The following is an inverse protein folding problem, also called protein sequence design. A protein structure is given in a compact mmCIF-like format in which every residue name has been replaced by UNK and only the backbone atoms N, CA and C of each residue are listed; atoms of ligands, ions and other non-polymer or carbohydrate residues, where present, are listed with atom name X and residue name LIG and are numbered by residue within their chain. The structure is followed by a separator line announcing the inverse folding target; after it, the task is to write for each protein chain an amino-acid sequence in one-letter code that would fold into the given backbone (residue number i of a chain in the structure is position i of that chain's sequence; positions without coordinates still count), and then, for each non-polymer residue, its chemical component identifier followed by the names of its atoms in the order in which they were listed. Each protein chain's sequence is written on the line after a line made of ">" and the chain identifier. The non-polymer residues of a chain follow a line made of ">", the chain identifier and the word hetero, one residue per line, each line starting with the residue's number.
data_IF_779010660807
#
_entry.id   IF_779010660807
#
_cell.length_a   1.000
_cell.length_b   1.000
_cell.length_c   1.000
_cell.angle_alpha   90.00
_cell.angle_beta   90.00
_cell.angle_gamma   90.00
#
_symmetry.space_group_name_H-M   'P 1'
#
loop_
_entity.id
_entity.type
_entity.pdbx_description
1 polymer ?
#
# COMPACT_ATOMS: atom_id res chain seq x y z
N UNK A 1 3.46 -5.09 -17.93
CA UNK A 1 3.37 -3.40 -17.57
C UNK A 1 4.34 -2.96 -18.31
N UNK A 2 3.76 -1.42 -18.90
CA UNK A 2 5.15 -0.59 -19.31
C UNK A 2 5.49 0.37 -18.15
N UNK A 3 7.03 0.38 -18.57
CA UNK A 3 7.58 1.11 -18.00
C UNK A 3 6.67 2.41 -17.39
N UNK A 4 5.70 3.23 -18.19
CA UNK A 4 5.30 4.19 -18.59
C UNK A 4 3.85 4.24 -17.12
N UNK A 5 3.50 2.62 -16.99
CA UNK A 5 1.88 2.75 -16.38
C UNK A 5 2.38 2.98 -15.01
N UNK A 6 0.99 4.18 -14.12
CA UNK A 6 1.26 4.57 -13.27
C UNK A 6 1.03 2.82 -12.07
N UNK A 7 2.26 2.51 -11.37
CA UNK A 7 1.61 1.99 -10.26
C UNK A 7 0.24 1.95 -9.47
N UNK A 8 0.22 -0.17 -9.38
CA UNK A 8 -0.94 -0.28 -8.58
C UNK A 8 -1.56 0.56 -7.24
N UNK A 9 -0.04 0.39 -6.52
CA UNK A 9 -0.27 0.98 -5.27
C UNK A 9 -0.23 2.69 -5.25
N UNK A 10 -0.45 3.31 -6.48
CA UNK A 10 -0.77 4.59 -6.36
C UNK A 10 -1.70 5.44 -7.30
N UNK A 11 -2.10 4.13 -7.50
CA UNK A 11 -4.12 4.60 -7.95
C UNK A 11 -4.80 4.62 -6.98
N UNK A 12 -5.72 5.72 -7.42
CA UNK A 12 -7.22 5.54 -6.83
C UNK A 12 -7.81 4.11 -6.87
N UNK A 13 -8.06 3.54 -5.65
CA UNK A 13 -9.19 2.03 -5.64
C UNK A 13 -10.48 2.17 -5.33
N UNK A 14 -11.43 2.28 -6.47
CA UNK A 14 -12.63 2.74 -6.60
C UNK A 14 -13.33 1.10 -5.95
N UNK A 15 -13.96 0.48 -5.61
CA UNK A 15 -14.55 -0.37 -4.77
C UNK A 15 -16.34 0.01 -5.33
N UNK A 16 -16.72 -1.30 -5.91
CA UNK A 16 -18.12 -1.19 -6.30
C UNK A 16 -18.86 -2.55 -5.57
N UNK A 17 -19.18 -2.15 -4.84
CA UNK A 17 -20.71 -3.12 -4.17
C UNK A 17 -22.16 -2.93 -3.80
N UNK A 18 -22.89 -4.21 -3.61
CA UNK A 18 -24.08 -3.99 -3.97
C UNK A 18 -24.66 -5.55 -4.13
N UNK A 19 -26.10 -5.50 -4.21
CA UNK A 19 -26.47 -7.05 -4.06
C UNK A 19 -26.36 -7.61 -5.93
N UNK A 20 -26.91 -8.77 -5.50
CA UNK A 20 -27.18 -9.38 -6.93
C UNK A 20 -27.98 -8.49 -7.86
N UNK A 21 -27.85 -9.04 -9.05
CA UNK A 21 -28.95 -7.54 -9.77
C UNK A 21 -29.57 -6.35 -9.42
N UNK A 22 -28.37 -5.43 -8.87
CA UNK A 22 -28.62 -4.10 -8.52
C UNK A 22 -28.30 -3.91 -9.64
N UNK A 23 -27.56 -4.11 -10.64
CA UNK A 23 -26.73 -3.84 -11.95
C UNK A 23 -25.56 -2.91 -11.80
N UNK A 24 -24.72 -3.71 -10.83
CA UNK A 24 -23.63 -3.12 -10.06
C UNK A 24 -22.69 -3.61 -11.32
N UNK A 25 -22.46 -4.56 -12.29
CA UNK A 25 -21.69 -4.36 -13.26
C UNK A 25 -21.89 -3.76 -14.68
N UNK A 26 -23.12 -3.39 -14.56
CA UNK A 26 -23.67 -2.28 -15.23
C UNK A 26 -23.24 -1.16 -15.66
N UNK A 27 -23.07 -0.57 -13.86
CA UNK A 27 -23.06 0.59 -13.63
C UNK A 27 -21.53 0.79 -13.76
N UNK A 28 -20.53 -0.23 -13.42
CA UNK A 28 -18.95 -0.05 -13.75
C UNK A 28 -18.99 0.04 -15.05
N UNK A 29 -19.36 -0.66 -15.81
CA UNK A 29 -19.79 -0.38 -17.14
C UNK A 29 -19.37 0.92 -17.92
N UNK A 30 -20.75 1.26 -17.53
CA UNK A 30 -21.30 2.84 -17.80
C UNK A 30 -20.14 4.00 -17.45
N UNK A 31 -19.52 3.72 -15.99
CA UNK A 31 -18.78 4.97 -15.82
C UNK A 31 -17.33 4.17 -16.23
N UNK A 32 -17.01 3.10 -16.75
CA UNK A 32 -15.60 3.04 -17.30
C UNK A 32 -16.03 3.16 -18.99
N UNK A 33 -16.82 3.29 -19.31
CA UNK A 33 -17.55 3.49 -20.84
C UNK A 33 -16.63 2.19 -21.75
N UNK A 34 -16.71 0.85 -20.95
CA UNK A 34 -15.93 -0.26 -21.46
C UNK A 34 -17.25 -1.93 -21.01
N UNK A 35 -16.77 -2.46 -21.63
CA UNK A 35 -17.10 -3.92 -20.97
C UNK A 35 -16.66 -4.55 -20.59
N UNK A 36 -16.59 -3.92 -18.54
CA UNK A 36 -15.19 -4.45 -18.20
C UNK A 36 -15.88 -5.90 -16.78
N UNK A 37 -17.09 -5.74 -17.18
CA UNK A 37 -17.77 -7.08 -16.39
C UNK A 37 -18.53 -8.04 -17.14
N UNK A 38 -18.29 -9.32 -17.31
CA UNK A 38 -19.55 -10.11 -17.77
C UNK A 38 -20.56 -9.97 -16.85
N UNK A 39 -21.61 -9.43 -17.42
CA UNK A 39 -23.15 -9.51 -16.65
C UNK A 39 -23.56 -10.93 -17.11
N UNK A 40 -23.55 -11.73 -16.34
CA UNK A 40 -24.09 -13.05 -16.43
C UNK A 40 -25.08 -13.40 -15.51
N UNK A 41 -25.56 -13.87 -16.31
CA UNK A 41 -27.69 -14.32 -15.88
C UNK A 41 -27.12 -15.94 -15.26
N UNK A 42 -26.18 -16.50 -15.03
CA UNK A 42 -25.93 -18.18 -14.96
C UNK A 42 -25.80 -17.91 -12.99
N UNK A 43 -25.72 -18.65 -12.40
CA UNK A 43 -25.97 -18.64 -11.09
C UNK A 43 -24.20 -19.27 -10.80
N UNK A 44 -23.07 -18.41 -10.06
CA UNK A 44 -21.96 -19.09 -9.35
C UNK A 44 -20.88 -18.56 -10.09
N UNK A 45 -20.97 -17.88 -11.03
CA UNK A 45 -19.43 -17.28 -12.35
C UNK A 45 -18.64 -16.91 -11.41
N UNK A 46 -18.52 -15.58 -10.26
CA UNK A 46 -17.33 -15.09 -9.77
C UNK A 46 -17.54 -15.20 -8.29
N UNK A 47 -16.42 -15.74 -7.49
CA UNK A 47 -16.41 -16.01 -6.55
C UNK A 47 -14.99 -14.66 -5.65
N UNK A 48 -14.48 -14.47 -6.94
CA UNK A 48 -13.20 -13.21 -6.92
C UNK A 48 -13.28 -11.70 -7.41
N UNK A 49 -13.10 -10.72 -7.10
CA UNK A 49 -12.91 -9.70 -7.17
C UNK A 49 -12.33 -9.50 -8.74
N UNK A 50 -12.97 -8.82 -9.62
CA UNK A 50 -12.17 -8.07 -10.83
C UNK A 50 -11.72 -6.96 -10.56
N UNK A 51 -10.17 -7.09 -10.62
CA UNK A 51 -9.20 -5.59 -10.47
C UNK A 51 -8.69 -5.27 -11.55
N UNK A 52 -9.35 -4.00 -12.53
CA UNK A 52 -9.38 -3.59 -13.47
C UNK A 52 -8.27 -2.03 -13.18
N UNK A 53 -6.77 -1.87 -13.94
CA UNK A 53 -6.19 -0.63 -13.68
C UNK A 53 -6.40 0.40 -15.22
N UNK A 54 -7.07 2.17 -15.06
CA UNK A 54 -7.16 2.51 -16.24
C UNK A 54 -6.64 4.06 -15.76
N UNK A 55 -7.40 4.68 -16.69
CA UNK A 55 -7.26 6.03 -16.96
C UNK A 55 -8.82 6.30 -17.07
N UNK A 56 -9.05 7.10 -15.73
CA UNK A 56 -10.75 7.29 -15.23
C UNK A 56 -10.91 8.56 -15.41
N UNK A 57 -11.00 10.02 -16.32
CA UNK A 57 -11.62 11.15 -16.11
C UNK A 57 -12.71 11.03 -15.40
N UNK A 58 -12.76 12.55 -14.44
CA UNK A 58 -11.49 13.05 -13.93
C UNK A 58 -10.73 12.38 -12.76
N UNK A 59 -10.02 11.78 -12.83
CA UNK A 59 -9.85 11.03 -11.37
C UNK A 59 -8.49 10.78 -11.67
N UNK A 60 -8.40 10.43 -13.03
CA UNK A 60 -6.79 10.11 -13.66
C UNK A 60 -6.76 8.47 -13.10
N UNK A 61 -5.43 7.88 -12.89
CA UNK A 61 -5.33 6.93 -12.67
C UNK A 61 -5.73 6.07 -12.10
N UNK A 62 -7.07 4.99 -11.70
CA UNK A 62 -7.62 4.58 -10.61
C UNK A 62 -7.61 2.75 -11.34
N UNK A 63 -7.74 1.87 -10.22
CA UNK A 63 -8.26 0.66 -10.05
C UNK A 63 -10.20 0.32 -10.18
N UNK A 64 -10.12 -0.25 -10.90
CA UNK A 64 -11.68 -0.43 -10.48
C UNK A 64 -11.91 -1.86 -9.85
N UNK A 65 -12.21 -2.04 -8.70
CA UNK A 65 -12.60 -3.25 -8.07
C UNK A 65 -14.26 -3.67 -8.37
N UNK A 66 -14.56 -4.88 -9.12
CA UNK A 66 -15.84 -5.19 -8.94
C UNK A 66 -15.96 -6.09 -7.96
N UNK A 67 -16.63 -6.13 -7.28
CA UNK A 67 -17.11 -7.17 -5.97
C UNK A 67 -18.45 -8.07 -6.46
N UNK A 68 -18.06 -9.53 -6.35
CA UNK A 68 -19.52 -10.73 -6.11
C UNK A 68 -20.22 -9.67 -5.57
N UNK A 69 -21.88 -10.33 -5.87
CA UNK A 69 -22.93 -9.74 -4.70
C UNK A 69 -22.87 -10.47 -3.45
N UNK A 70 -23.25 -9.59 -2.52
CA UNK A 70 -23.22 -9.39 -1.36
C UNK A 70 -24.11 -10.65 -0.65
N UNK A 71 -25.76 -11.11 -1.36
CA UNK A 71 -26.53 -11.73 -0.67
C UNK A 71 -26.86 -13.15 -0.81
N UNK A 72 -25.82 -13.13 -0.66
CA UNK A 72 -25.96 -15.27 -0.53
C UNK A 72 -25.91 -15.81 0.51
N UNK A 73 -26.65 -16.45 1.39
CA UNK A 73 -27.03 -17.34 2.47
C UNK A 73 -26.06 -18.88 2.64
N UNK A 74 -25.24 -19.03 3.92
CA UNK A 74 -24.56 -19.75 4.12
C UNK A 74 -23.14 -20.10 4.26
N UNK A 75 -22.49 -21.01 3.84
CA UNK A 75 -20.79 -21.14 4.12
C UNK A 75 -20.38 -19.88 3.00
N UNK A 76 -21.14 -19.98 2.01
CA UNK A 76 -20.63 -19.15 0.43
C UNK A 76 -20.42 -17.81 0.91
N UNK A 77 -21.55 -17.44 1.95
CA UNK A 77 -21.95 -16.15 2.33
C UNK A 77 -20.61 -15.26 3.33
N UNK A 78 -20.35 -16.32 4.47
CA UNK A 78 -19.14 -16.25 5.00
C UNK A 78 -17.80 -15.69 4.37
N UNK A 79 -17.72 -16.09 3.32
CA UNK A 79 -16.34 -16.15 2.37
C UNK A 79 -16.50 -14.92 1.64
N UNK A 80 -17.45 -14.56 1.17
CA UNK A 80 -17.67 -13.56 0.63
C UNK A 80 -18.05 -12.26 1.75
N UNK A 81 -18.19 -12.37 2.71
CA UNK A 81 -18.15 -11.58 4.16
C UNK A 81 -16.56 -11.32 4.20
N UNK A 82 -16.07 -12.33 4.10
CA UNK A 82 -14.36 -11.77 4.32
C UNK A 82 -13.67 -11.40 2.80
N UNK A 83 -13.97 -11.96 1.86
CA UNK A 83 -13.82 -11.10 0.98
C UNK A 83 -13.78 -10.21 0.45
N UNK A 84 -15.08 -9.12 0.72
CA UNK A 84 -15.71 -7.96 0.97
C UNK A 84 -14.84 -7.24 2.10
N UNK A 85 -14.66 -7.85 3.05
CA UNK A 85 -13.71 -7.53 3.86
C UNK A 85 -12.38 -6.82 3.61
N UNK A 86 -11.66 -8.05 3.05
CA UNK A 86 -10.67 -7.40 2.42
C UNK A 86 -10.38 -6.95 1.59
N UNK A 87 -11.54 -6.37 0.73
CA UNK A 87 -11.60 -5.38 -0.51
C UNK A 87 -11.70 -4.00 0.39
N UNK A 88 -12.41 -3.80 1.04
CA UNK A 88 -12.61 -2.56 1.64
C UNK A 88 -11.17 -2.18 2.38
N UNK A 89 -10.32 -3.23 2.85
CA UNK A 89 -9.25 -2.56 3.71
C UNK A 89 -8.26 -1.92 2.22
N UNK A 90 -8.46 -1.88 1.02
CA UNK A 90 -7.50 -1.64 -0.47
C UNK A 90 -8.52 -0.15 -0.78
N UNK A 91 -10.02 -0.18 -0.61
CA UNK A 91 -10.60 0.59 -1.20
C UNK A 91 -10.77 2.41 -0.63
N UNK A 92 -10.31 3.28 -1.47
CA UNK A 92 -10.24 4.38 -1.39
C UNK A 92 -11.64 5.51 -0.94
N UNK A 93 -12.67 4.72 -2.08
CA UNK A 93 -13.91 4.69 -2.09
C UNK A 93 -14.61 3.77 -2.17
N UNK A 94 -15.57 3.36 -1.94
CA UNK A 94 -16.89 2.31 -2.04
C UNK A 94 -18.07 3.64 -2.76
N UNK A 95 -18.48 2.77 -3.95
CA UNK A 95 -20.03 3.04 -4.23
C UNK A 95 -20.87 1.88 -4.31
N UNK A 96 -21.39 1.94 -3.34
CA UNK A 96 -23.02 1.26 -3.08
C UNK A 96 -24.35 1.15 -4.04
N UNK A 97 -24.25 0.12 -5.00
CA UNK A 97 -25.17 0.62 -6.39
C UNK A 97 -26.21 -0.40 -5.52
N UNK A 98 -27.33 0.11 -5.26
CA UNK A 98 -28.94 -0.03 -4.72
C UNK A 98 -29.95 -0.41 -6.21
N UNK A 99 -30.88 -1.02 -6.18
CA UNK A 99 -31.95 -1.14 -6.95
C UNK A 99 -32.50 -0.07 -6.43
N UNK A 100 -33.14 1.18 -7.59
CA UNK A 100 -33.84 1.84 -7.22
C UNK A 100 -35.39 1.38 -6.99
N UNK A 101 -36.16 0.63 -7.78
CA UNK A 101 -37.21 -0.44 -7.59
C UNK A 101 -37.23 -0.97 -6.34
N UNK A 102 -35.89 -1.05 -5.41
CA UNK A 102 -36.55 -1.88 -4.04
C UNK A 102 -35.95 -0.94 -2.91
N UNK A 103 -35.02 -0.27 -3.61
CA UNK A 103 -34.68 0.61 -2.35
C UNK A 103 -33.74 0.25 -1.35
N UNK A 104 -33.09 0.25 -0.24
CA UNK A 104 -31.99 0.26 0.45
C UNK A 104 -32.48 -1.56 1.30
N UNK A 105 -31.95 -2.03 1.63
CA UNK A 105 -32.34 -3.09 2.14
C UNK A 105 -31.27 -3.28 3.22
N UNK A 106 -31.93 -4.14 4.41
CA UNK A 106 -30.76 -4.79 5.66
C UNK A 106 -29.23 -5.08 5.02
N UNK A 107 -29.28 -5.71 4.14
CA UNK A 107 -27.69 -5.94 3.79
C UNK A 107 -26.73 -5.48 2.86
N UNK A 108 -27.83 -3.85 2.72
CA UNK A 108 -27.50 -2.64 1.74
C UNK A 108 -26.70 -2.31 3.38
N UNK A 109 -27.79 -1.67 4.58
CA UNK A 109 -27.16 -0.97 5.59
C UNK A 109 -26.26 -1.58 6.11
N UNK A 110 -26.19 -2.80 5.99
CA UNK A 110 -24.74 -3.71 6.86
C UNK A 110 -23.55 -3.39 6.28
N UNK A 111 -23.63 -3.16 4.67
CA UNK A 111 -22.91 -2.55 3.79
C UNK A 111 -22.59 -1.14 4.21
N UNK A 112 -23.24 -0.44 4.45
CA UNK A 112 -22.65 1.28 5.02
C UNK A 112 -22.18 1.04 6.51
N UNK A 113 -22.91 0.16 7.40
CA UNK A 113 -22.32 0.23 8.56
C UNK A 113 -20.68 -0.45 8.78
N UNK A 114 -20.89 -1.18 7.52
CA UNK A 114 -18.78 -1.48 7.52
C UNK A 114 -18.24 -0.60 7.31
N UNK A 115 -18.23 0.64 5.98
CA UNK A 115 -17.77 1.77 5.22
C UNK A 115 -17.81 2.66 6.15
N UNK A 116 -18.24 3.20 7.30
CA UNK A 116 -18.77 3.78 8.31
C UNK A 116 -17.41 3.61 9.60
N UNK A 117 -17.71 1.93 10.12
CA UNK A 117 -16.56 1.57 11.13
C UNK A 117 -15.26 1.43 10.19
N UNK A 118 -14.85 1.51 9.48
CA UNK A 118 -13.52 1.14 8.16
C UNK A 118 -13.29 2.64 7.88
N UNK A 119 -13.86 3.73 7.79
CA UNK A 119 -13.79 5.37 7.63
C UNK A 119 -12.90 5.21 6.34
N UNK A 120 -14.18 4.51 5.28
CA UNK A 120 -14.54 4.60 3.66
C UNK A 120 -14.96 5.59 3.84
N UNK A 121 -14.67 6.47 2.85
CA UNK A 121 -15.52 7.50 2.33
C UNK A 121 -16.22 6.62 1.25
N UNK A 122 -18.00 6.84 0.73
CA UNK A 122 -18.85 6.22 0.11
C UNK A 122 -19.65 7.07 -0.48
N UNK A 123 -20.24 6.76 -1.64
CA UNK A 123 -21.68 6.90 -2.03
C UNK A 123 -22.64 5.76 -2.49
N UNK A 124 -23.91 6.26 -2.28
CA UNK A 124 -24.97 5.33 -3.11
C UNK A 124 -25.38 5.12 -3.92
N UNK A 125 -25.81 4.69 -4.95
CA UNK A 125 -26.08 4.68 -6.48
C UNK A 125 -26.85 4.23 -6.46
N UNK A 126 -28.39 4.89 -6.24
CA UNK A 126 -29.65 4.30 -6.90
C UNK A 126 -29.68 3.87 -8.14
N UNK A 127 -29.01 2.62 -8.43
CA UNK A 127 -29.46 2.29 -9.88
C UNK A 127 -30.57 1.95 -10.68
N UNK A 128 -30.98 1.77 -11.65
CA UNK A 128 -32.75 2.16 -12.36
C UNK A 128 -33.35 2.91 -12.59
N UNK A 129 -33.09 4.28 -11.99
CA UNK A 129 -33.46 5.13 -11.96
C UNK A 129 -34.81 5.55 -13.51
N UNK A 130 -34.36 4.54 -14.55
CA UNK A 130 -35.12 4.85 -15.73
C UNK A 130 -36.63 4.22 -15.14
N UNK A 131 -36.44 3.00 -14.09
CA UNK A 131 -37.55 2.35 -14.09
C UNK A 131 -38.20 2.74 -13.06
N UNK A 132 -37.72 3.25 -11.97
CA UNK A 132 -38.32 4.17 -10.71
C UNK A 132 -37.66 5.11 -10.27
N UNK A 133 -38.48 5.91 -9.48
CA UNK A 133 -37.84 7.58 -8.60
C UNK A 133 -37.19 6.68 -7.55
N UNK A 134 -35.78 7.36 -7.80
CA UNK A 134 -35.15 7.22 -6.07
C UNK A 134 -35.75 7.64 -5.11
N UNK A 135 -35.44 7.58 -3.66
CA UNK A 135 -36.10 7.98 -2.15
C UNK A 135 -35.54 9.44 -2.44
N UNK A 136 -36.03 10.48 -1.51
CA UNK A 136 -35.53 11.66 -1.48
C UNK A 136 -33.98 11.37 -1.30
N UNK A 137 -33.15 11.96 -1.92
CA UNK A 137 -31.94 11.61 -1.71
C UNK A 137 -30.91 12.40 -0.66
N UNK A 138 -30.28 11.84 -0.03
CA UNK A 138 -29.56 12.70 0.96
C UNK A 138 -27.87 13.30 0.05
N UNK A 139 -27.19 13.62 0.64
CA UNK A 139 -25.30 14.13 0.31
C UNK A 139 -24.70 13.15 0.13
N UNK A 140 -24.88 11.95 0.49
CA UNK A 140 -23.96 11.02 -0.36
C UNK A 140 -24.79 9.96 -1.00
N UNK A 141 -26.26 10.59 -1.41
CA UNK A 141 -26.54 9.43 -2.20
C UNK A 141 -27.30 9.98 -3.48
N UNK A 142 -27.07 9.15 -4.94
CA UNK A 142 -27.30 9.78 -6.16
C UNK A 142 -28.69 9.10 -6.77
N UNK A 143 -29.29 9.06 -7.56
CA UNK A 143 -29.55 8.92 -8.87
C UNK A 143 -29.18 8.52 -10.26
N UNK A 144 -28.85 6.75 -10.39
CA UNK A 144 -28.08 6.76 -11.75
C UNK A 144 -29.10 5.54 -12.99
N UNK A 145 -28.18 5.62 -14.03
CA UNK A 145 -29.19 4.81 -14.79
C UNK A 145 -28.05 4.01 -15.56
N UNK A 146 -27.72 3.18 -15.76
CA UNK A 146 -26.90 2.54 -16.13
C UNK A 146 -27.26 1.99 -18.04
N UNK A 147 -28.35 2.18 -18.22
CA UNK A 147 -28.92 2.19 -19.71
C UNK A 147 -29.33 3.47 -19.96
N UNK A 148 -29.80 4.57 -19.31
CA UNK A 148 -29.97 5.50 -20.01
C UNK A 148 -28.67 6.45 -20.02
N UNK A 149 -27.38 6.24 -19.23
CA UNK A 149 -26.42 6.86 -18.40
C UNK A 149 -26.65 8.26 -17.48
N UNK A 150 -27.98 8.26 -17.64
CA UNK A 150 -28.09 9.36 -16.53
C UNK A 150 -27.71 9.25 -15.41
N UNK A 151 -27.46 10.17 -14.77
CA UNK A 151 -26.28 10.70 -12.85
C UNK A 151 -24.91 10.01 -13.72
N UNK A 152 -24.08 9.40 -14.22
CA UNK A 152 -23.20 8.79 -14.38
C UNK A 152 -21.94 9.47 -14.91
N UNK A 153 -22.25 10.91 -15.05
CA UNK A 153 -21.06 11.63 -15.11
C UNK A 153 -21.27 12.30 -13.57
N UNK A 154 -22.20 12.92 -13.47
CA UNK A 154 -22.21 13.02 -12.14
C UNK A 154 -21.35 11.90 -10.51
N UNK A 155 -21.98 10.77 -10.83
CA UNK A 155 -21.29 10.21 -9.96
C UNK A 155 -19.63 9.95 -9.98
N UNK A 156 -18.89 9.91 -11.10
CA UNK A 156 -17.84 10.20 -11.69
C UNK A 156 -16.94 11.45 -10.32
N UNK A 157 -17.50 12.46 -11.14
CA UNK A 157 -17.68 14.14 -10.61
C UNK A 157 -17.61 13.77 -8.92
N UNK A 158 -18.93 13.15 -8.12
CA UNK A 158 -18.30 12.74 -7.00
C UNK A 158 -17.73 12.17 -6.31
N UNK A 159 -17.11 10.93 -6.81
CA UNK A 159 -16.44 9.92 -6.38
C UNK A 159 -15.11 10.65 -6.54
N UNK A 160 -15.15 11.56 -7.84
CA UNK A 160 -13.52 12.23 -7.53
C UNK A 160 -12.94 13.16 -6.48
N UNK A 161 -13.96 14.02 -6.02
CA UNK A 161 -14.33 14.95 -4.70
C UNK A 161 -14.00 14.35 -3.68
N UNK A 162 -14.38 13.24 -3.34
CA UNK A 162 -13.95 12.65 -2.43
C UNK A 162 -12.39 12.01 -2.42
N UNK A 163 -12.15 11.93 -3.68
CA UNK A 163 -11.02 10.79 -3.58
C UNK A 163 -9.67 11.74 -3.31
N UNK A 164 -10.20 13.30 -3.93
CA UNK A 164 -8.98 14.38 -3.89
C UNK A 164 -8.46 14.76 -2.64
N UNK A 165 -9.38 14.31 -1.30
CA UNK A 165 -8.96 15.10 -0.53
C UNK A 165 -8.16 14.24 0.23
N UNK A 166 -8.06 12.97 -0.38
CA UNK A 166 -7.05 12.15 0.13
C UNK A 166 -5.73 12.69 -0.01
N UNK A 167 -4.56 13.01 -1.29
CA UNK A 167 -3.71 13.40 -1.82
C UNK A 167 -3.07 14.79 -1.45
N UNK A 168 -3.19 14.61 -0.14
CA UNK A 168 -2.12 15.83 0.10
C UNK A 168 -0.51 15.42 -0.36
N UNK A 169 0.02 16.46 -1.01
CA UNK A 169 1.23 16.08 -1.71
C UNK A 169 2.83 15.39 -0.99
N UNK A 170 2.06 14.37 -0.58
CA UNK A 170 3.12 13.32 -0.24
C UNK A 170 4.45 13.11 -0.63
N UNK A 171 5.45 13.75 -0.31
CA UNK A 171 6.50 13.51 -0.54
C UNK A 171 7.80 12.00 -0.37
N UNK A 172 8.32 11.41 -0.58
CA UNK A 172 9.44 10.58 -0.35
C UNK A 172 10.59 11.11 0.70
N UNK A 173 11.15 12.08 -0.23
CA UNK A 173 12.12 12.89 0.38
C UNK A 173 12.29 14.39 -0.41
N UNK A 174 11.45 14.39 -1.23
CA UNK A 174 11.61 16.35 -1.72
C UNK A 174 11.70 16.89 -0.71
N UNK A 175 10.49 17.08 0.14
CA UNK A 175 10.35 17.91 0.99
C UNK A 175 11.51 17.76 2.09
N UNK A 176 12.37 16.72 2.05
CA UNK A 176 13.74 17.29 2.80
C UNK A 176 14.83 17.80 2.21
N UNK A 177 14.54 18.43 0.80
CA UNK A 177 15.31 18.90 -0.30
C UNK A 177 15.41 20.29 -0.15
N UNK A 178 16.24 20.98 -0.79
CA UNK A 178 16.32 22.29 -1.34
C UNK A 178 16.68 22.56 -2.61
N UNK A 179 16.21 23.46 -3.64
CA UNK A 179 16.48 23.38 -4.94
C UNK A 179 17.61 23.40 -4.99
N UNK A 180 17.96 22.62 -6.20
CA UNK A 180 19.78 22.40 -6.34
C UNK A 180 20.87 21.33 -5.50
N UNK A 181 19.94 20.97 -4.22
CA UNK A 181 20.70 19.57 -3.90
C UNK A 181 21.01 18.41 -4.70
N UNK A 182 21.93 17.88 -4.34
CA UNK A 182 22.82 16.57 -4.87
C UNK A 182 22.36 15.66 -3.89
N UNK A 183 21.93 14.51 -4.14
CA UNK A 183 21.17 13.14 -3.46
C UNK A 183 22.08 11.98 -4.34
N UNK A 184 22.81 11.33 -3.71
CA UNK A 184 23.31 10.04 -3.86
C UNK A 184 22.23 8.75 -3.53
N UNK A 185 21.85 7.97 -4.88
CA UNK A 185 21.41 6.96 -4.63
C UNK A 185 21.68 5.32 -5.26
N UNK A 186 22.11 5.02 -3.78
CA UNK A 186 22.61 4.12 -4.02
C UNK A 186 21.83 2.48 -4.20
N UNK A 187 22.41 2.02 -5.56
CA UNK A 187 21.75 1.15 -6.22
C UNK A 187 22.04 -0.44 -6.58
N UNK A 188 22.16 -1.81 -5.07
CA UNK A 188 22.95 -2.77 -5.65
C UNK A 188 21.82 -3.34 -7.04
N UNK A 189 22.92 -4.01 -7.62
CA UNK A 189 22.65 -5.16 -8.45
C UNK A 189 22.88 -6.48 -8.55
N UNK A 190 22.30 -6.98 -7.49
CA UNK A 190 22.08 -8.62 -7.64
C UNK A 190 21.45 -9.38 -8.61
N UNK A 191 21.92 -10.39 -8.11
CA UNK A 191 20.80 -11.78 -9.22
C UNK A 191 19.49 -11.32 -8.62
N UNK A 192 18.93 -10.70 -7.95
CA UNK A 192 17.38 -10.43 -7.23
C UNK A 192 17.10 -9.11 -8.42
N UNK A 193 17.73 -8.30 -8.74
CA UNK A 193 17.48 -7.30 -9.50
C UNK A 193 16.71 -7.33 -10.68
N UNK A 194 15.48 -7.10 -10.75
CA UNK A 194 15.11 -7.22 -11.93
C UNK A 194 15.83 -6.66 -13.47
N UNK A 195 15.97 -7.49 -14.16
CA UNK A 195 16.81 -7.14 -15.24
C UNK A 195 16.45 -6.01 -16.34
N UNK A 196 17.36 -5.07 -15.98
CA UNK A 196 17.36 -3.78 -17.26
C UNK A 196 16.25 -2.95 -16.69
N UNK A 197 15.79 -2.95 -15.24
CA UNK A 197 14.71 -1.85 -14.80
C UNK A 197 15.34 -1.60 -13.02
N UNK A 198 14.68 -0.45 -12.46
CA UNK A 198 15.31 -0.04 -11.25
C UNK A 198 14.17 -0.95 -10.73
N UNK A 199 14.12 -1.44 -9.27
CA UNK A 199 12.91 -1.45 -8.69
C UNK A 199 12.08 -0.25 -8.05
N UNK A 200 10.36 -0.05 -8.10
CA UNK A 200 9.47 0.73 -7.72
C UNK A 200 10.26 1.89 -6.66
N UNK A 201 10.52 2.00 -5.59
CA UNK A 201 11.19 2.43 -4.43
C UNK A 201 12.47 3.38 -5.16
N UNK A 202 13.16 2.58 -5.66
CA UNK A 202 14.45 3.48 -6.37
C UNK A 202 13.61 4.27 -7.70
N UNK A 203 13.25 4.33 -9.03
CA UNK A 203 12.33 4.89 -9.59
C UNK A 203 11.55 6.25 -8.94
N UNK A 204 11.02 5.69 -8.24
CA UNK A 204 10.05 6.83 -7.24
C UNK A 204 11.16 7.85 -6.23
N UNK A 205 12.19 7.75 -5.75
CA UNK A 205 12.61 8.46 -4.90
C UNK A 205 13.83 9.25 -6.31
N UNK A 206 13.86 8.43 -7.28
CA UNK A 206 14.39 8.85 -8.41
C UNK A 206 13.55 10.13 -8.71
N UNK A 207 12.13 9.92 -9.05
CA UNK A 207 11.39 11.21 -9.66
C UNK A 207 11.05 11.93 -8.66
N UNK A 208 10.50 11.71 -7.76
CA UNK A 208 10.55 13.13 -6.31
C UNK A 208 11.90 13.76 -5.95
N UNK A 209 13.21 13.08 -6.00
CA UNK A 209 14.22 14.26 -6.45
C UNK A 209 14.25 15.14 -7.50
N UNK A 210 13.80 14.76 -8.80
CA UNK A 210 13.98 15.84 -9.95
C UNK A 210 12.88 16.20 -10.21
N UNK A 211 11.57 16.22 -8.67
CA UNK A 211 10.12 17.03 -8.70
C UNK A 211 10.30 17.83 -7.73
N UNK A 212 11.87 17.77 -6.75
CA UNK A 212 11.93 19.00 -6.32
C UNK A 212 13.07 20.27 -6.82
N UNK A 213 13.35 19.75 -8.11
CA UNK A 213 14.14 20.63 -8.96
C UNK A 213 15.66 20.53 -8.27
N UNK A 214 16.35 18.93 -8.04
CA UNK A 214 17.29 18.30 -7.28
C UNK A 214 18.20 17.27 -8.61
N UNK A 215 19.36 17.07 -8.15
CA UNK A 215 20.56 16.58 -9.08
C UNK A 215 20.29 15.10 -8.01
N UNK A 216 20.53 14.06 -8.74
CA UNK A 216 20.17 12.64 -8.32
C UNK A 216 21.31 11.69 -9.03
N UNK A 217 22.34 11.06 -8.40
CA UNK A 217 23.70 10.13 -9.11
C UNK A 217 23.03 9.32 -8.66
N UNK A 218 23.21 8.26 -9.13
CA UNK A 218 22.93 7.01 -9.47
C UNK A 218 23.85 6.16 -9.62
N UNK A 219 24.54 5.03 -8.25
CA UNK A 219 25.50 4.52 -8.38
C UNK A 219 25.07 3.18 -7.76
N UNK A 220 26.59 2.14 -7.91
CA UNK A 220 26.31 0.65 -7.20
C UNK A 220 27.05 0.80 -5.88
N UNK A 221 26.91 0.12 -5.18
CA UNK A 221 27.51 -0.05 -4.12
C UNK A 221 29.08 0.11 -3.81
N UNK A 222 29.42 -0.68 -5.18
CA UNK A 222 31.00 -0.65 -5.18
C UNK A 222 31.58 0.72 -5.88
N UNK A 223 30.64 1.33 -6.32
CA UNK A 223 31.46 2.73 -6.89
C UNK A 223 31.12 4.04 -6.26
N UNK A 224 30.27 3.46 -4.98
CA UNK A 224 30.07 4.47 -3.97
C UNK A 224 31.51 5.60 -3.43
N UNK A 225 32.52 4.95 -2.98
CA UNK A 225 33.64 5.55 -2.17
C UNK A 225 34.29 6.34 -3.42
N UNK A 226 34.66 5.94 -4.81
CA UNK A 226 35.00 6.65 -5.80
C UNK A 226 34.55 7.52 -6.17
N UNK A 227 33.08 7.54 -6.58
CA UNK A 227 32.14 8.85 -6.63
C UNK A 227 32.30 10.37 -5.78
N UNK A 228 31.92 9.98 -4.27
CA UNK A 228 31.93 10.75 -3.67
C UNK A 228 33.33 11.32 -3.40
N UNK A 229 34.22 10.92 -3.50
CA UNK A 229 35.88 11.61 -3.38
C UNK A 229 35.90 12.09 -4.93
N UNK A 230 35.15 12.12 -6.20
CA UNK A 230 35.18 13.10 -7.16
C UNK A 230 33.82 14.40 -7.55
N UNK A 231 33.39 14.24 -6.70
CA UNK A 231 32.13 15.15 -6.48
C UNK A 231 32.84 16.53 -5.70
N UNK A 232 32.83 17.65 -6.79
CA UNK A 232 32.66 19.10 -6.07
C UNK A 232 31.96 19.30 -4.88
N UNK A 233 30.79 19.16 -5.21
CA UNK A 233 29.86 19.30 -3.99
C UNK A 233 29.60 18.09 -2.67
N UNK A 234 29.43 18.41 -1.46
CA UNK A 234 28.77 17.70 -0.97
C UNK A 234 27.31 17.27 -1.27
N UNK A 235 27.17 15.99 -0.93
CA UNK A 235 25.40 15.57 -1.38
C UNK A 235 24.93 15.62 -0.15
N UNK A 236 23.49 15.97 -0.02
CA UNK A 236 22.68 16.70 0.89
C UNK A 236 22.47 14.58 1.46
N UNK A 237 22.40 13.88 0.95
CA UNK A 237 22.35 12.46 1.73
C UNK A 237 22.77 11.85 0.92
N UNK A 238 22.73 10.36 1.37
CA UNK A 238 23.24 9.05 0.53
C UNK A 238 21.78 7.89 0.63
N UNK A 239 21.35 7.88 -0.22
CA UNK A 239 20.15 6.74 0.21
C UNK A 239 20.03 5.63 -0.55
N UNK A 240 19.92 4.62 0.17
CA UNK A 240 20.57 2.96 0.02
C UNK A 240 19.62 2.11 -0.27
N UNK A 241 19.60 0.96 -0.49
CA UNK A 241 19.00 -0.24 -0.41
C UNK A 241 19.87 -0.64 1.04
N UNK A 242 18.41 -1.31 1.57
CA UNK A 242 18.72 -1.79 3.63
C UNK A 242 19.81 -2.77 3.19
N UNK A 243 19.68 -3.13 2.18
CA UNK A 243 20.60 -5.00 2.26
C UNK A 243 22.34 -4.45 2.40
N UNK A 244 22.19 -3.02 1.79
CA UNK A 244 23.62 -2.76 1.41
C UNK A 244 24.39 -1.98 2.53
N UNK A 245 23.21 -1.44 3.58
CA UNK A 245 23.37 -0.65 4.95
C UNK A 245 24.76 -0.79 5.06
N UNK A 246 25.32 -2.03 5.30
CA UNK A 246 26.72 -2.28 5.98
C UNK A 246 28.12 -1.45 5.02
N UNK A 247 28.01 -1.60 4.07
CA UNK A 247 28.89 -1.46 3.07
C UNK A 247 28.91 0.40 2.92
N UNK A 248 27.72 0.55 2.56
CA UNK A 248 27.42 2.07 2.81
C UNK A 248 27.64 2.90 3.62
N UNK A 249 27.15 2.30 4.32
CA UNK A 249 27.40 2.76 6.33
C UNK A 249 29.04 2.84 6.23
N UNK A 250 30.34 2.23 5.99
CA UNK A 250 31.44 2.56 5.66
C UNK A 250 31.68 3.64 4.84
N UNK A 251 31.64 3.42 3.71
CA UNK A 251 31.66 4.52 2.74
C UNK A 251 31.52 5.98 2.57
N UNK A 252 30.28 5.96 3.07
CA UNK A 252 29.93 7.46 3.26
C UNK A 252 29.98 7.80 4.53
N UNK A 253 30.94 9.00 4.54
CA UNK A 253 31.65 10.16 5.83
C UNK A 253 30.05 10.38 6.75
N UNK A 254 30.78 10.42 7.62
CA UNK A 254 29.49 10.81 9.25
C UNK A 254 29.15 11.82 9.14
N UNK A 255 29.79 12.81 8.32
CA UNK A 255 28.65 13.67 8.06
C UNK A 255 28.09 14.38 6.62
N UNK A 256 27.54 13.29 6.40
CA UNK A 256 26.91 13.15 5.08
C UNK A 256 25.65 12.12 5.58
N UNK A 257 24.11 12.26 5.93
CA UNK A 257 23.15 11.53 6.16
C UNK A 257 22.88 10.66 5.03
N UNK A 258 22.60 9.07 6.03
CA UNK A 258 22.39 8.49 5.28
C UNK A 258 21.34 8.20 5.56
N UNK A 259 20.14 7.18 4.55
CA UNK A 259 18.80 6.69 5.07
C UNK A 259 18.95 5.33 3.80
N UNK A 260 17.74 4.71 3.69
CA UNK A 260 17.26 3.85 2.85
C UNK A 260 16.18 4.22 2.40
N UNK A 261 15.60 3.97 1.12
CA UNK A 261 14.75 3.68 0.20
C UNK A 261 13.44 2.71 0.96
N UNK A 262 13.40 1.80 1.55
CA UNK A 262 12.73 1.12 2.58
C UNK A 262 12.00 2.03 3.61
N UNK A 263 12.76 2.72 4.32
CA UNK A 263 12.90 4.20 5.76
C UNK A 263 11.88 4.93 4.24
N UNK A 264 12.21 5.73 4.14
CA UNK A 264 11.62 6.67 2.89
C UNK A 264 10.17 5.95 2.43
N UNK A 265 10.23 4.74 2.27
CA UNK A 265 8.73 4.23 2.15
C UNK A 265 8.25 3.96 2.98
N UNK A 266 8.34 3.94 4.09
CA UNK A 266 7.71 3.80 5.20
C UNK A 266 7.59 5.12 5.88
N UNK A 267 8.08 5.91 5.87
CA UNK A 267 7.99 7.19 6.30
C UNK A 267 6.33 7.49 4.79
N UNK A 268 6.53 7.39 3.83
CA UNK A 268 5.51 7.84 2.61
C UNK A 268 4.60 7.26 3.03
N UNK A 269 4.30 6.02 3.01
CA UNK A 269 2.84 4.89 3.58
C UNK A 269 2.51 5.53 4.90
N UNK A 270 2.98 6.30 5.62
CA UNK A 270 2.59 6.51 7.14
C UNK A 270 2.71 5.54 7.96
N UNK A 271 3.86 4.61 8.06
CA UNK A 271 4.36 3.57 9.43
C UNK A 271 5.68 3.96 9.98
N UNK A 272 5.91 5.08 9.53
CA UNK A 272 7.60 4.79 9.65
C UNK A 272 7.65 5.15 11.04
N UNK A 273 7.01 5.47 12.14
CA UNK A 273 7.14 5.45 13.78
C UNK A 273 6.65 4.82 14.90
N UNK A 274 5.74 3.73 14.16
CA UNK A 274 5.37 2.48 14.70
C UNK A 274 6.73 1.64 14.32
N UNK A 275 7.14 1.66 12.85
CA UNK A 275 8.62 1.01 12.44
C UNK A 275 9.19 1.24 13.52
N UNK A 276 9.88 2.58 13.54
CA UNK A 276 10.91 2.77 15.20
C UNK A 276 10.79 2.62 16.55
N UNK A 277 8.95 2.78 16.45
CA UNK A 277 9.30 2.09 17.93
C UNK A 277 9.12 0.92 18.16
N UNK A 278 8.28 -0.59 17.04
CA UNK A 278 7.86 -1.81 16.84
C UNK A 278 9.71 -2.56 17.14
N UNK A 279 10.82 -1.97 16.63
CA UNK A 279 11.59 -2.48 16.40
C UNK A 279 12.56 -2.93 17.81
N UNK A 280 12.48 -1.68 18.41
CA UNK A 280 13.03 -2.26 19.97
C UNK A 280 12.42 -3.62 20.78
N UNK A 281 11.25 -4.42 20.04
CA UNK A 281 10.97 -5.50 20.35
C UNK A 281 12.08 -6.97 20.11
N UNK A 282 12.44 -6.21 19.03
CA UNK A 282 13.48 -7.64 18.57
C UNK A 282 14.51 -8.17 19.93
N UNK A 283 14.69 -6.61 20.77
CA UNK A 283 15.60 -7.44 21.95
C UNK A 283 15.41 -7.67 23.15
N UNK A 284 13.81 -7.57 23.18
CA UNK A 284 13.11 -8.40 23.67
C UNK A 284 12.51 -10.33 23.34
N UNK A 285 12.98 -10.42 22.57
CA UNK A 285 12.42 -12.10 21.78
C UNK A 285 12.79 -13.00 22.74
N UNK A 286 12.34 -14.39 23.07
CA UNK A 286 12.75 -15.21 23.49
C UNK A 286 12.65 -16.76 22.81
N UNK A 287 13.35 -17.88 23.19
CA UNK A 287 12.88 -19.15 22.81
C UNK A 287 11.78 -19.38 22.24
N UNK A 288 11.24 -20.02 21.34
CA UNK A 288 9.86 -20.47 21.20
C UNK A 288 8.63 -18.94 20.64
N UNK A 289 9.56 -17.81 20.12
CA UNK A 289 9.05 -16.57 20.31
C UNK A 289 8.18 -16.98 18.37
N UNK A 290 6.78 -15.97 18.42
CA UNK A 290 6.74 -16.52 16.68
C UNK A 290 6.39 -14.83 16.16
N UNK A 291 7.29 -14.40 14.79
CA UNK A 291 7.75 -13.56 14.36
C UNK A 291 7.33 -13.73 12.73
N UNK A 292 5.75 -13.32 12.78
CA UNK A 292 5.67 -12.60 11.19
C UNK A 292 6.71 -12.02 10.67
N UNK A 293 6.62 -12.35 9.44
CA UNK A 293 7.50 -11.96 8.55
C UNK A 293 6.34 -11.70 7.00
N UNK A 294 6.11 -10.21 7.08
CA UNK A 294 4.51 -10.07 5.81
C UNK A 294 5.43 -9.23 4.62
N UNK A 295 5.11 -9.47 3.67
CA UNK A 295 4.97 -8.94 2.38
C UNK A 295 4.43 -8.70 1.92
N UNK A 296 4.22 -7.31 0.98
CA UNK A 296 3.03 -6.58 0.41
C UNK A 296 2.71 -7.28 -0.99
N UNK A 297 3.64 -7.99 -1.81
CA UNK A 297 3.63 -8.73 -2.91
C UNK A 297 4.02 -10.33 -2.73
N UNK A 298 3.24 -10.95 -4.02
CA UNK A 298 3.93 -12.31 -4.68
C UNK A 298 4.65 -12.08 -5.33
N UNK A 299 5.96 -11.77 -5.37
CA UNK A 299 7.22 -11.78 -6.00
C UNK A 299 7.79 -13.40 -6.29
N UNK A 300 8.53 -13.77 -7.17
CA UNK A 300 9.10 -14.55 -7.20
C UNK A 300 9.97 -14.74 -5.91
N UNK A 301 10.51 -15.92 -5.34
CA UNK A 301 11.38 -15.92 -4.11
C UNK A 301 12.19 -16.64 -4.61
N UNK A 302 13.51 -15.85 -4.78
CA UNK A 302 15.08 -16.21 -4.77
C UNK A 302 15.86 -17.28 -3.80
N UNK A 303 17.15 -17.69 -3.78
CA UNK A 303 17.99 -18.22 -3.11
C UNK A 303 18.25 -17.46 -1.93
N UNK A 304 18.18 -16.07 -2.17
CA UNK A 304 19.07 -14.97 -1.26
C UNK A 304 17.94 -13.83 -1.27
N UNK A 305 16.55 -14.34 -0.77
CA UNK A 305 15.38 -13.36 -0.84
C UNK A 305 15.62 -13.04 0.80
N UNK A 306 15.31 -11.09 0.82
CA UNK A 306 15.35 -10.80 1.89
C UNK A 306 14.62 -11.17 3.04
N UNK A 307 13.38 -11.26 3.15
CA UNK A 307 12.07 -11.89 3.91
C UNK A 307 12.51 -13.56 4.20
N UNK A 308 12.50 -14.26 3.44
CA UNK A 308 12.42 -15.59 3.70
C UNK A 308 13.71 -15.83 4.16
N UNK A 309 14.80 -15.59 3.59
CA UNK A 309 16.41 -15.84 3.84
C UNK A 309 17.08 -14.96 4.46
N UNK A 310 17.49 -13.94 4.34
CA UNK A 310 18.85 -12.72 5.01
C UNK A 310 17.74 -12.24 6.44
N UNK A 311 16.92 -11.80 6.53
CA UNK A 311 16.36 -11.53 7.78
C UNK A 311 16.04 -12.94 9.05
N UNK A 312 15.91 -13.77 8.55
CA UNK A 312 15.77 -14.85 9.44
C UNK A 312 17.10 -15.43 9.91
N UNK A 313 18.02 -15.44 9.04
CA UNK A 313 19.17 -15.47 9.65
C UNK A 313 19.72 -14.29 10.74
N UNK A 314 19.57 -13.20 10.08
CA UNK A 314 20.03 -12.14 10.80
C UNK A 314 19.50 -11.77 12.10
N UNK A 315 18.29 -11.95 12.19
CA UNK A 315 17.64 -12.61 13.13
C UNK A 315 18.05 -12.88 14.32
N UNK A 316 18.12 -14.31 14.27
CA UNK A 316 19.00 -15.60 14.50
C UNK A 316 20.13 -15.33 14.86
N UNK A 317 21.27 -14.62 14.43
CA UNK A 317 22.42 -14.62 14.72
C UNK A 317 22.65 -13.38 15.58
N UNK A 318 21.60 -12.10 15.71
CA UNK A 318 21.62 -10.90 16.32
C UNK A 318 21.02 -11.88 17.82
N UNK A 319 19.69 -12.21 17.86
CA UNK A 319 19.04 -12.54 19.25
C UNK A 319 19.68 -13.71 19.73
N UNK A 320 20.35 -14.37 19.12
CA UNK A 320 20.75 -15.88 19.34
C UNK A 320 19.76 -16.90 19.92
N UNK A 321 18.85 -16.78 19.78
CA UNK A 321 17.29 -17.58 19.96
C UNK A 321 16.68 -18.33 19.08
N UNK A 322 16.20 -19.14 19.44
CA UNK A 322 15.67 -20.03 18.37
C UNK A 322 13.74 -19.49 18.41
N UNK A 323 13.75 -18.88 17.21
CA UNK A 323 11.99 -17.96 16.38
C UNK A 323 11.57 -19.24 15.62
N UNK A 324 10.39 -18.70 16.33
CA UNK A 324 9.35 -19.21 14.74
C UNK A 324 8.73 -18.23 13.76
N UNK A 325 9.63 -18.19 12.99
CA UNK A 325 8.93 -17.19 11.80
C UNK A 325 8.30 -17.75 10.90
N UNK A 326 7.15 -16.77 10.10
CA UNK A 326 6.28 -17.17 9.74
C UNK A 326 6.17 -16.57 8.89
N UNK A 327 5.43 -16.39 7.51
CA UNK A 327 5.50 -15.83 6.25
C UNK A 327 3.96 -15.40 5.75
N UNK A 328 3.55 -14.35 5.61
CA UNK A 328 2.61 -14.03 4.67
C UNK A 328 3.11 -13.13 3.42
N UNK A 329 1.99 -13.11 2.50
CA UNK A 329 2.41 -12.71 1.22
C UNK A 329 1.44 -12.07 0.67
N UNK A 330 1.14 -11.34 -0.20
CA UNK A 330 0.31 -10.19 -1.33
C UNK A 330 -0.74 -10.34 0.15
N UNK A 331 -2.04 -11.20 -0.67
CA UNK A 331 -3.10 -10.87 0.11
C UNK A 331 -3.80 -11.86 1.42
N UNK A 332 -2.78 -12.32 1.73
CA UNK A 332 -3.07 -13.27 3.00
C UNK A 332 -2.02 -12.83 4.24
N UNK A 333 -2.65 -11.28 4.39
CA UNK A 333 -2.20 -11.00 5.67
C UNK A 333 -3.26 -11.58 6.96
N UNK A 334 -2.77 -12.13 7.77
CA UNK A 334 -3.64 -12.65 9.31
C UNK A 334 -4.33 -11.78 9.56
N UNK A 335 -5.71 -12.12 9.88
CA UNK A 335 -6.94 -11.03 10.76
C UNK A 335 -6.45 -10.81 12.31
N UNK A 336 -5.94 -12.47 12.87
CA UNK A 336 -5.45 -12.23 14.12
C UNK A 336 -3.76 -12.45 14.15
N UNK A 337 -3.44 -11.42 14.65
CA UNK A 337 -1.60 -10.95 15.11
C UNK A 337 -1.98 -11.67 16.56
N UNK A 338 -2.56 -11.86 17.42
CA UNK A 338 -2.30 -11.63 19.05
C UNK A 338 -1.41 -13.62 18.94
N UNK A 339 -1.11 -14.29 18.53
CA UNK A 339 -0.10 -15.29 18.33
C UNK A 339 1.00 -14.41 18.33
N UNK A 340 1.72 -12.97 17.57
CA UNK A 340 2.61 -13.21 17.41
C UNK A 340 3.38 -12.16 18.17
N UNK A 341 4.82 -11.67 18.50
CA UNK A 341 5.29 -11.13 19.38
C UNK A 341 6.05 -10.16 18.38
N UNK A 342 6.20 -9.91 17.27
CA UNK A 342 6.50 -9.03 15.91
C UNK A 342 6.43 -9.26 15.14
N UNK A 343 5.31 -8.28 14.17
CA UNK A 343 5.22 -8.05 12.75
C UNK A 343 6.37 -7.56 12.09
N UNK A 344 7.20 -8.30 11.17
CA UNK A 344 8.20 -7.55 10.36
C UNK A 344 7.50 -7.72 9.17
N UNK A 345 7.40 -6.02 8.26
CA UNK A 345 6.29 -5.87 7.01
C UNK A 345 7.75 -5.76 6.35
N UNK A 346 7.74 -5.71 4.72
CA UNK A 346 8.62 -5.12 3.61
C UNK A 346 8.02 -3.26 4.01
N UNK A 347 8.56 -3.26 3.27
CA UNK A 347 8.44 -1.43 2.50
C UNK A 347 7.26 -1.31 1.94
N UNK A 348 5.98 -2.40 1.44
CA UNK A 348 4.55 -2.26 1.05
C UNK A 348 4.63 -1.34 -0.17
N UNK A 349 6.04 -1.30 -0.88
CA UNK A 349 5.98 -0.65 -2.37
C UNK A 349 5.02 -0.92 -3.12
N UNK A 350 4.17 -2.12 -3.38
CA UNK A 350 2.82 -2.82 -4.04
C UNK A 350 1.55 -2.42 -3.30
N UNK A 351 1.79 -2.27 -2.01
CA UNK A 351 0.30 -1.34 -0.97
C UNK A 351 -0.12 -0.08 -1.16
N UNK A 352 -1.36 0.02 -1.69
CA UNK A 352 -1.51 1.33 -1.68
C UNK A 352 -1.17 1.61 0.00
N UNK A 353 -1.82 3.29 0.58
CA UNK A 353 -2.25 3.52 1.50
C UNK A 353 -2.80 3.22 2.90
N UNK A 354 -4.36 2.83 2.49
CA UNK A 354 -4.88 1.88 2.68
C UNK A 354 -4.85 0.54 3.48
N UNK A 355 -3.89 -0.20 2.79
CA UNK A 355 -4.01 -1.06 3.25
C UNK A 355 -2.47 -1.65 3.97
N UNK A 356 -1.79 -0.57 3.67
CA UNK A 356 -0.60 -0.70 4.89
C UNK A 356 -1.31 -0.02 6.36
N UNK A 357 -1.99 1.03 6.10
CA UNK A 357 -2.95 1.37 7.32
C UNK A 357 -3.39 0.56 7.86
N UNK A 358 -4.40 -0.24 7.36
CA UNK A 358 -5.04 -1.83 7.62
C UNK A 358 -3.78 -2.70 8.47
N UNK A 359 -3.00 -2.89 8.07
CA UNK A 359 -1.96 -3.77 8.62
C UNK A 359 -1.55 -3.30 9.93
N UNK A 360 -1.02 -2.02 9.77
CA UNK A 360 -0.94 -1.15 10.92
C UNK A 360 -1.61 -1.23 12.07
N UNK A 361 -3.03 -1.24 12.11
CA UNK A 361 -3.63 -0.77 13.01
C UNK A 361 -4.16 -2.35 13.22
N UNK A 362 -4.33 -3.13 12.41
CA UNK A 362 -4.31 -4.95 13.27
C UNK A 362 -3.24 -5.15 14.05
N UNK A 363 -2.15 -4.97 13.80
CA UNK A 363 -0.99 -5.08 14.42
C UNK A 363 -1.48 -4.18 16.01
N UNK A 364 -1.21 -2.95 15.75
CA UNK A 364 -1.99 -1.94 16.85
C UNK A 364 -2.41 -2.62 18.09
N UNK A 365 -3.93 -2.90 17.48
CA UNK A 365 -5.75 -3.46 18.53
C UNK A 365 -4.99 -4.53 18.95
N UNK A 366 -4.31 -5.37 18.37
CA UNK A 366 -3.66 -6.75 18.80
C UNK A 366 -2.84 -6.57 19.76
N UNK A 367 -1.94 -5.32 20.05
CA UNK A 367 -0.59 -4.90 21.11
C UNK A 367 0.24 -5.38 20.30
N UNK A 368 0.47 -5.91 19.47
CA UNK A 368 1.57 -6.18 18.47
C UNK A 368 2.64 -5.25 18.05
N UNK A 369 3.80 -5.22 18.25
CA UNK A 369 5.10 -4.57 17.50
C UNK A 369 4.98 -4.86 16.67
N UNK A 370 4.92 -3.03 15.48
CA UNK A 370 4.81 -3.72 14.05
C UNK A 370 6.46 -2.68 13.63
N UNK A 371 7.10 -3.43 12.38
CA UNK A 371 8.27 -2.68 12.39
C UNK A 371 8.67 -3.03 10.56
N UNK A 372 9.40 -2.57 10.23
CA UNK A 372 9.85 -2.84 8.36
C UNK A 372 11.25 -3.71 8.23
N UNK A 373 11.33 -4.20 6.85
CA UNK A 373 12.45 -4.87 6.77
C UNK A 373 13.69 -3.19 7.10
N UNK A 374 13.56 -2.46 6.62
CA UNK A 374 14.91 -1.25 6.63
C UNK A 374 14.88 -0.80 7.79
N UNK A 375 14.44 -0.65 9.02
CA UNK A 375 14.34 -0.73 10.02
C UNK A 375 14.79 -1.48 11.04
N UNK A 376 14.54 -2.93 10.85
CA UNK A 376 15.07 -3.99 10.82
C UNK A 376 16.61 -4.17 10.90
N UNK A 377 16.59 -4.09 9.45
CA UNK A 377 17.97 -4.40 9.23
C UNK A 377 19.03 -3.18 9.44
N UNK A 378 18.57 -1.79 10.18
CA UNK A 378 19.26 -0.74 10.28
C UNK A 378 19.48 -1.03 12.06
N UNK A 379 18.65 -1.78 12.48
CA UNK A 379 18.81 -1.96 14.18
C UNK A 379 19.95 -3.41 13.62
N UNK A 380 19.63 -4.40 13.62
CA UNK A 380 20.52 -5.84 13.55
C UNK A 380 22.16 -5.38 13.08
N UNK A 381 22.04 -4.06 12.43
CA UNK A 381 23.48 -3.74 12.08
C UNK A 381 24.31 -2.95 12.55
N UNK A 382 23.06 -2.28 14.13
CA UNK A 382 23.68 -1.32 14.26
C UNK A 382 23.76 0.43 13.75
N UNK A 383 23.68 0.30 12.74
CA UNK A 383 23.50 2.01 12.15
C UNK A 383 21.69 2.77 11.97
N UNK A 384 20.80 2.52 13.29
CA UNK A 384 19.38 2.67 13.32
C UNK A 384 19.58 4.33 13.12
N UNK A 385 20.47 4.77 14.69
CA UNK A 385 20.60 5.90 14.89
C UNK A 385 20.57 6.98 13.49
N UNK A 386 21.55 6.62 12.92
CA UNK A 386 22.22 7.52 11.63
C UNK A 386 21.14 6.98 10.32
N UNK A 387 20.08 5.91 10.26
CA UNK A 387 19.85 6.06 9.02
C UNK A 387 18.23 6.80 9.19
N UNK A 388 17.97 7.21 10.37
CA UNK A 388 16.68 8.31 11.19
C UNK A 388 17.33 9.23 11.50
N UNK A 389 18.32 10.20 11.42
CA UNK A 389 18.82 11.36 11.72
C UNK A 389 18.41 12.26 10.89
N UNK A 390 17.92 12.11 9.91
CA UNK A 390 17.13 13.10 8.81
C UNK A 390 15.44 13.23 9.56
N UNK A 391 15.11 12.69 10.66
CA UNK A 391 14.07 12.78 11.38
C UNK A 391 14.00 13.28 12.46
N UNK A 392 14.20 14.04 13.20
CA UNK A 392 14.24 14.63 14.62
C UNK A 392 13.49 13.76 15.18
N UNK A 393 12.55 13.71 14.82
CA UNK A 393 11.04 13.12 16.16
C UNK A 393 11.33 12.37 16.29
N UNK A 394 11.96 11.12 15.26
CA UNK A 394 12.08 9.71 15.33
C UNK A 394 13.16 9.71 16.33
N UNK A 395 14.40 10.31 15.94
CA UNK A 395 15.57 10.28 16.46
C UNK A 395 15.57 9.88 17.92
N UNK A 396 14.61 11.09 18.54
CA UNK A 396 14.46 11.51 19.91
C UNK A 396 13.55 10.05 20.74
N UNK A 397 13.22 9.17 19.99
CA UNK A 397 12.75 8.11 20.02
C UNK A 397 13.39 7.02 20.68
N UNK A 398 14.72 7.35 19.76
CA UNK A 398 15.87 6.42 19.83
C UNK A 398 16.64 6.16 21.62
N UNK A 399 16.44 4.84 22.05
CA UNK A 399 17.64 5.27 23.41
C UNK A 399 19.03 5.55 23.51
#
# INVERSE_FOLDING_TARGET
>A
MSLNDTPSAERVHIGFFGRRNAGKSSVVNAVTGQELSVVSDVKGTTTDPVLKSMELLPMGPVVIIDTPGFDDEGALGELRVKKTKQILNRADCAVLVVDATQGLTPADQELIALFQEKDIPYLVAYNKSDLAAAPQLGEKELAVSAVTREGIEELKERIARLTRSQGEDKRLVGDLLTPGDLVVLVTPIDSAAPKGRLILPQQQTNRDVLDADCTAIVVKENTLAPTLEKLAVKPRMVITDSQAFAQVDRDTPKDIPLTSFSILMARYKGFLEDAVRGVAAIDRLQDGDRVLIAEGCTHHRQCEDIGTVKIPRWLGEYTGKNLRLEHSSGRDFPEDLSPYQLVIHCGGCMLNGREMDYRRKTAADAGVPFTNYGITIAHLKGILKRSVELFPDLYALLP
#
